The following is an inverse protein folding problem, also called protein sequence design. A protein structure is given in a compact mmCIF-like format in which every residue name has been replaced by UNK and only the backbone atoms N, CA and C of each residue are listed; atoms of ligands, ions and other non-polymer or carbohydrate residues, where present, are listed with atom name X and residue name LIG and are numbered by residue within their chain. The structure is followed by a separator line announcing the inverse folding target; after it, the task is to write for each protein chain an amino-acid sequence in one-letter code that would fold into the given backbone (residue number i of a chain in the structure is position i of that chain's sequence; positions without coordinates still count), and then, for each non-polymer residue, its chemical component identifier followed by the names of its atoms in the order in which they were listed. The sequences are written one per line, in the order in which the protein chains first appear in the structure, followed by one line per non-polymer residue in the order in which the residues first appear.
data_IF_566798178900
#
_entry.id   IF_566798178900
#
_cell.length_a   1.000
_cell.length_b   1.000
_cell.length_c   1.000
_cell.angle_alpha   90.00
_cell.angle_beta   90.00
_cell.angle_gamma   90.00
#
_symmetry.space_group_name_H-M   'P 1'
#
loop_
_entity.id
_entity.type
_entity.pdbx_description
1 polymer ?
#
# COMPACT_ATOMS: atom_id res chain seq x y z
N UNK A 1 -14.81 11.70 -6.61
CA UNK A 1 -15.54 10.75 -5.43
C UNK A 1 -15.96 9.19 -7.18
N UNK A 2 -16.16 9.62 -7.94
CA UNK A 2 -16.61 8.42 -9.08
C UNK A 2 -15.70 7.16 -8.54
N UNK A 3 -14.50 7.02 -8.59
CA UNK A 3 -13.92 5.84 -8.75
C UNK A 3 -14.53 4.68 -7.39
N UNK A 4 -14.28 6.07 -6.02
CA UNK A 4 -14.75 5.10 -4.57
C UNK A 4 -16.26 4.52 -4.87
N UNK A 5 -17.04 5.54 -5.42
CA UNK A 5 -19.21 5.36 -5.59
C UNK A 5 -19.42 4.30 -6.84
N UNK A 6 -17.97 3.84 -7.35
CA UNK A 6 -18.40 2.41 -8.40
C UNK A 6 -17.33 1.03 -7.88
N UNK A 7 -17.32 1.40 -6.39
CA UNK A 7 -17.10 0.59 -5.37
C UNK A 7 -15.31 -0.02 -5.78
N UNK A 8 -14.53 1.08 -6.22
CA UNK A 8 -13.33 0.73 -6.67
C UNK A 8 -11.89 1.78 -5.73
N UNK A 9 -10.69 1.65 -6.08
CA UNK A 9 -9.92 2.36 -5.67
C UNK A 9 -9.84 1.97 -3.77
N UNK A 10 -9.69 2.96 -2.94
CA UNK A 10 -9.74 2.83 -1.72
C UNK A 10 -10.75 2.18 -1.35
N UNK A 11 -11.91 2.23 -1.65
CA UNK A 11 -12.95 1.64 -1.43
C UNK A 11 -12.79 0.07 -1.00
N UNK A 12 -12.03 -0.68 -1.72
CA UNK A 12 -11.52 -2.04 -1.53
C UNK A 12 -10.82 -2.70 0.00
N UNK A 13 -10.45 -1.72 0.61
CA UNK A 13 -10.13 -1.36 1.60
C UNK A 13 -11.43 -1.90 2.69
N UNK A 14 -12.65 -1.50 2.44
CA UNK A 14 -13.75 -1.53 3.44
C UNK A 14 -14.17 -3.03 3.10
N UNK A 15 -13.63 -4.02 1.90
CA UNK A 15 -13.95 -5.26 0.88
C UNK A 15 -12.89 -5.82 0.94
N UNK A 16 -12.36 -6.74 2.05
CA UNK A 16 -11.13 -7.31 1.69
C UNK A 16 -11.42 -8.72 0.75
N UNK A 17 -12.45 -9.62 1.25
CA UNK A 17 -12.64 -10.50 -0.01
C UNK A 17 -12.62 -10.23 -1.52
N UNK A 18 -13.29 -8.80 -1.73
CA UNK A 18 -13.60 -8.50 -2.82
C UNK A 18 -11.72 -8.06 -3.56
N UNK A 19 -11.09 -7.30 -2.46
CA UNK A 19 -9.44 -7.33 -2.92
C UNK A 19 -8.96 -8.62 -3.65
N UNK A 20 -8.74 -9.70 -2.41
CA UNK A 20 -8.64 -10.97 -2.83
C UNK A 20 -8.59 -11.59 -4.10
N UNK A 21 -10.30 -11.45 -4.26
CA UNK A 21 -10.96 -12.34 -5.55
C UNK A 21 -10.41 -11.14 -6.56
N UNK A 22 -9.76 -10.15 -6.91
CA UNK A 22 -9.41 -9.06 -7.75
C UNK A 22 -8.02 -9.29 -7.93
N UNK A 23 -7.35 -9.51 -7.20
CA UNK A 23 -5.92 -9.50 -7.25
C UNK A 23 -5.83 -11.01 -7.75
N UNK A 24 -6.23 -12.33 -7.33
CA UNK A 24 -5.99 -13.74 -7.80
C UNK A 24 -6.55 -14.07 -9.03
N UNK A 25 -7.70 -13.46 -9.39
CA UNK A 25 -8.32 -13.70 -10.78
C UNK A 25 -7.15 -12.59 -11.74
N UNK A 26 -6.36 -11.33 -11.39
CA UNK A 26 -5.83 -10.78 -12.12
C UNK A 26 -4.57 -11.57 -12.54
N UNK A 27 -3.89 -11.68 -11.24
CA UNK A 27 -2.62 -12.90 -11.60
C UNK A 27 -2.83 -14.17 -12.35
N UNK A 28 -3.88 -14.72 -11.91
CA UNK A 28 -3.77 -15.65 -12.49
C UNK A 28 -3.96 -15.51 -14.18
N UNK A 29 -4.22 -14.24 -14.80
CA UNK A 29 -5.11 -14.09 -16.13
C UNK A 29 -3.66 -13.46 -17.26
N UNK A 30 -2.83 -13.20 -16.38
CA UNK A 30 -1.19 -12.26 -16.83
C UNK A 30 -0.17 -13.10 -16.51
N UNK A 31 0.90 -13.29 -17.18
CA UNK A 31 2.33 -13.75 -17.19
C UNK A 31 2.85 -12.70 -16.70
N UNK A 32 2.78 -11.78 -15.99
CA UNK A 32 3.31 -10.63 -15.88
C UNK A 32 3.58 -10.42 -14.13
N UNK A 33 4.52 -10.02 -13.48
CA UNK A 33 4.01 -10.15 -12.38
C UNK A 33 3.35 -8.71 -11.52
N UNK A 34 2.30 -8.60 -11.15
CA UNK A 34 1.41 -7.60 -10.71
C UNK A 34 2.03 -7.00 -9.53
N UNK A 35 1.39 -5.88 -9.26
CA UNK A 35 1.59 -4.70 -8.49
C UNK A 35 0.03 -4.26 -7.39
N UNK A 36 0.02 -4.39 -6.30
CA UNK A 36 -0.76 -3.18 -6.04
C UNK A 36 -0.81 -1.70 -5.21
N UNK A 37 -1.14 -0.57 -5.49
CA UNK A 37 -1.32 0.12 -4.64
C UNK A 37 -2.40 0.35 -4.24
N UNK A 38 -2.10 0.91 -2.65
CA UNK A 38 -2.92 0.92 -1.54
C UNK A 38 -2.83 2.02 -0.56
N UNK A 39 -4.02 2.54 0.22
CA UNK A 39 -4.18 3.62 1.42
C UNK A 39 -3.74 2.59 3.00
N UNK A 40 -3.27 3.25 3.51
CA UNK A 40 -3.23 2.54 4.95
C UNK A 40 -4.52 2.26 4.86
N UNK A 41 -5.84 2.91 5.17
CA UNK A 41 -7.26 2.44 5.58
C UNK A 41 -8.24 3.39 4.57
N UNK A 42 -9.60 3.43 4.85
CA UNK A 42 -10.53 3.83 3.75
C UNK A 42 -11.01 4.95 4.94
N UNK A 43 -11.07 4.76 6.27
CA UNK A 43 -11.73 5.71 7.42
C UNK A 43 -10.43 6.25 8.05
N UNK A 44 -10.56 7.87 8.68
CA UNK A 44 -9.62 8.12 9.46
C UNK A 44 -9.53 7.69 10.48
N UNK A 45 -8.39 7.13 11.38
CA UNK A 45 -7.88 6.21 12.84
C UNK A 45 -8.68 5.01 12.70
N UNK A 46 -8.80 4.71 11.35
CA UNK A 46 -9.20 3.18 10.92
C UNK A 46 -8.18 2.27 9.89
N UNK A 47 -6.78 2.41 10.11
CA UNK A 47 -5.85 2.06 9.15
C UNK A 47 -6.13 0.38 9.37
N UNK A 48 -6.04 -0.53 8.10
CA UNK A 48 -6.63 -1.53 7.79
C UNK A 48 -5.44 -2.60 7.03
N UNK A 49 -4.62 -1.82 6.20
CA UNK A 49 -3.62 -2.72 5.38
C UNK A 49 -2.53 -3.26 6.26
N UNK A 50 -2.29 -2.72 7.61
CA UNK A 50 -1.45 -3.58 8.35
C UNK A 50 -1.98 -5.12 8.90
N UNK A 51 -3.25 -5.31 8.52
CA UNK A 51 -3.71 -6.58 8.73
C UNK A 51 -4.21 -7.45 7.75
N UNK A 52 -3.80 -6.61 6.45
CA UNK A 52 -4.09 -7.76 5.18
C UNK A 52 -2.76 -7.84 4.36
N UNK A 53 -1.55 -7.70 4.83
CA UNK A 53 -0.42 -7.20 4.56
C UNK A 53 0.08 -8.62 3.79
N UNK A 54 0.35 -9.55 5.21
CA UNK A 54 1.12 -10.84 5.22
C UNK A 54 -0.05 -11.47 4.05
N UNK A 55 -1.25 -11.29 3.89
CA UNK A 55 -1.59 -12.43 2.65
C UNK A 55 -1.76 -12.41 1.59
N UNK A 56 -1.28 -10.58 1.25
CA UNK A 56 -1.46 -10.17 -0.29
C UNK A 56 -0.45 -11.32 -1.57
N UNK A 57 0.84 -11.09 -0.79
CA UNK A 57 1.59 -12.00 -1.67
C UNK A 57 0.74 -13.69 -1.99
N UNK A 58 0.27 -14.08 -1.26
CA UNK A 58 -0.33 -15.30 -1.33
C UNK A 58 -1.68 -14.99 -2.34
N UNK A 59 -2.44 -13.78 -2.43
CA UNK A 59 -2.84 -13.59 -3.13
C UNK A 59 -2.64 -13.41 -4.77
N UNK A 60 -1.29 -13.27 -4.73
CA UNK A 60 -0.61 -13.28 -6.16
C UNK A 60 -0.09 -11.79 -6.61
N UNK A 61 -0.14 -10.92 -5.49
CA UNK A 61 1.19 -9.94 -5.53
C UNK A 61 2.31 -9.68 -5.63
N UNK A 62 3.19 -9.40 -6.47
CA UNK A 62 4.69 -9.67 -6.26
C UNK A 62 5.17 -8.27 -5.72
N UNK A 63 4.43 -7.32 -5.48
CA UNK A 63 4.59 -5.80 -4.51
C UNK A 63 3.20 -5.35 -4.65
N UNK A 64 3.59 -4.43 -3.32
CA UNK A 64 2.92 -3.49 -3.08
C UNK A 64 3.50 -2.08 -2.02
N UNK A 65 2.71 -1.08 -3.15
CA UNK A 65 2.80 0.39 -2.32
C UNK A 65 1.94 0.85 -1.40
N UNK A 66 2.33 1.15 -0.27
CA UNK A 66 1.62 1.95 1.13
C UNK A 66 1.52 3.15 0.62
N UNK A 67 0.25 4.31 0.64
CA UNK A 67 0.44 4.97 0.51
C UNK A 67 -0.10 5.65 2.27
N UNK A 68 0.66 6.48 2.89
CA UNK A 68 0.85 6.12 4.61
C UNK A 68 -0.28 7.29 4.66
N UNK A 69 -1.53 7.60 3.95
CA UNK A 69 -2.68 8.94 4.57
C UNK A 69 -3.86 7.46 4.01
N UNK A 70 -4.89 7.36 4.81
CA UNK A 70 -6.38 7.05 5.14
C UNK A 70 -6.38 7.76 3.70
N UNK A 71 -7.68 7.21 3.27
CA UNK A 71 -8.49 7.51 2.11
C UNK A 71 -9.31 8.98 2.21
N UNK A 72 -10.05 9.27 3.63
CA UNK A 72 -10.88 10.16 4.22
C UNK A 72 -9.78 11.70 4.27
N UNK A 73 -8.73 11.30 4.66
CA UNK A 73 -7.34 12.18 5.18
C UNK A 73 -6.85 13.06 3.64
N UNK A 74 -6.96 12.32 2.80
CA UNK A 74 -6.54 12.95 0.92
C UNK A 74 -5.50 13.06 1.10
N UNK A 75 -5.44 14.74 1.33
CA UNK A 75 -3.74 15.64 1.47
C UNK A 75 -3.43 16.47 2.96
N UNK A 76 -4.86 16.07 3.47
CA UNK A 76 -4.97 17.17 4.83
C UNK A 76 -4.06 17.03 6.13
N UNK A 77 -2.99 15.84 5.79
CA UNK A 77 -1.97 15.44 6.96
C UNK A 77 -0.87 15.01 6.54
N UNK A 78 0.24 14.66 7.13
CA UNK A 78 1.42 13.86 7.11
C UNK A 78 0.64 12.68 6.19
N UNK A 79 1.97 11.70 5.68
CA UNK A 79 1.93 10.68 5.80
C UNK A 79 2.31 9.87 6.43
N UNK A 80 2.02 9.17 7.21
CA UNK A 80 2.26 8.57 8.39
C UNK A 80 3.17 7.08 8.24
N UNK A 81 4.33 7.21 7.96
CA UNK A 81 5.71 6.50 7.63
C UNK A 81 6.17 5.72 8.86
N UNK A 82 5.68 5.58 10.31
CA UNK A 82 5.99 4.14 10.95
C UNK A 82 4.81 3.24 10.57
N UNK A 83 3.86 3.88 10.22
CA UNK A 83 2.55 2.75 10.25
C UNK A 83 2.87 2.09 8.64
N UNK A 84 3.75 2.87 7.75
CA UNK A 84 4.23 2.15 6.61
C UNK A 84 5.06 0.78 7.01
N UNK A 85 6.06 1.61 7.68
CA UNK A 85 7.37 0.47 8.57
C UNK A 85 7.03 -0.96 9.02
N UNK A 86 5.32 -0.54 9.87
CA UNK A 86 4.86 -1.43 10.43
C UNK A 86 4.49 -2.64 9.61
N UNK A 87 3.91 -2.30 8.20
CA UNK A 87 3.69 -2.42 7.22
C UNK A 87 4.63 -3.71 6.44
N UNK A 88 5.61 -3.16 6.19
CA UNK A 88 7.01 -3.85 5.64
C UNK A 88 7.38 -4.68 6.67
N UNK A 89 7.25 -4.94 7.69
CA UNK A 89 8.04 -5.87 8.81
C UNK A 89 6.89 -6.74 9.07
N UNK A 90 5.97 -6.70 8.53
CA UNK A 90 4.49 -8.05 8.48
C UNK A 90 4.60 -8.34 7.14
N UNK A 91 4.84 -7.89 6.49
CA UNK A 91 4.89 -8.78 5.18
C UNK A 91 5.31 -9.76 5.03
N UNK A 92 5.75 -10.67 4.11
CA UNK A 92 5.84 -12.52 3.74
C UNK A 92 7.24 -11.58 3.00
N UNK A 93 7.91 -12.93 2.91
CA UNK A 93 9.78 -12.65 1.60
C UNK A 93 8.98 -12.34 0.24
N UNK A 94 7.60 -12.90 -0.19
CA UNK A 94 7.47 -13.33 -1.17
C UNK A 94 6.87 -11.91 -1.88
N UNK A 95 6.46 -11.28 -0.95
CA UNK A 95 6.20 -9.68 -1.30
C UNK A 95 6.56 -8.26 -0.75
N UNK A 96 7.54 -7.56 -2.06
CA UNK A 96 8.15 -6.19 -2.17
C UNK A 96 6.94 -5.23 -1.21
N UNK A 97 7.51 -4.68 -0.18
CA UNK A 97 6.92 -3.10 0.52
C UNK A 97 7.41 -2.08 -0.06
N UNK A 98 6.67 -0.93 -0.98
CA UNK A 98 7.37 0.20 -1.02
C UNK A 98 6.34 1.17 -0.46
N UNK A 99 7.31 1.98 0.37
CA UNK A 99 6.44 3.29 0.81
C UNK A 99 6.19 4.50 -0.10
N UNK A 100 4.84 4.99 0.36
CA UNK A 100 4.70 6.36 -0.41
C UNK A 100 3.75 7.43 0.50
N UNK A 101 4.77 8.87 0.41
CA UNK A 101 3.94 10.06 0.43
C UNK A 101 4.67 10.76 1.27
N UNK A 102 5.05 12.11 0.86
CA UNK A 102 5.63 13.34 1.27
C UNK A 102 7.33 13.29 1.15
N UNK A 103 7.34 12.56 0.05
CA UNK A 103 9.06 12.19 -0.50
C UNK A 103 8.96 12.83 -1.40
N UNK A 104 10.32 15.02 -1.55
CA UNK A 104 10.28 15.50 -1.69
C UNK A 104 11.82 15.79 -2.63
N UNK A 105 12.40 14.55 -1.88
CA UNK A 105 14.06 15.15 -1.91
C UNK A 105 14.76 13.54 -1.69
N UNK A 106 15.98 13.69 -2.25
CA UNK A 106 17.00 12.30 -2.25
C UNK A 106 16.98 12.02 -0.45
N UNK A 107 17.28 13.23 0.41
CA UNK A 107 17.31 12.99 1.56
C UNK A 107 15.87 12.17 2.49
N UNK A 108 14.74 12.65 1.81
CA UNK A 108 13.48 12.13 2.58
C UNK A 108 13.62 10.58 1.65
N UNK A 109 13.74 10.53 0.82
CA UNK A 109 13.87 8.75 0.78
C UNK A 109 14.95 8.30 0.95
N UNK A 110 16.10 8.35 1.27
CA UNK A 110 16.83 7.96 2.20
C UNK A 110 16.75 7.94 3.36
N UNK A 111 16.14 8.54 4.01
CA UNK A 111 15.72 8.52 5.38
C UNK A 111 15.01 7.57 5.83
N UNK A 112 13.92 7.49 4.76
CA UNK A 112 12.73 5.78 4.69
C UNK A 112 13.49 4.76 4.35
N UNK A 113 14.60 4.66 3.32
CA UNK A 113 15.51 3.71 3.29
C UNK A 113 15.96 3.43 4.87
N UNK A 114 17.14 3.88 5.20
CA UNK A 114 17.64 3.56 6.20
C UNK A 114 16.96 3.42 7.63
N UNK A 115 15.81 3.97 8.00
CA UNK A 115 15.19 3.86 8.78
C UNK A 115 14.21 2.29 8.70
N UNK A 116 13.78 2.05 8.14
CA UNK A 116 12.86 0.36 7.51
C UNK A 116 13.85 0.08 6.26
N UNK A 117 14.96 -1.29 6.59
CA UNK A 117 15.34 -2.15 5.79
C UNK A 117 14.81 -2.92 4.98
N UNK A 118 13.96 -2.98 5.63
CA UNK A 118 12.65 -4.29 5.26
C UNK A 118 11.47 -3.37 3.56
N UNK A 119 11.95 -2.20 3.83
CA UNK A 119 11.16 -1.37 2.58
C UNK A 119 12.19 -1.94 1.05
N UNK A 120 11.25 -2.55 0.09
CA UNK A 120 11.87 -2.60 -1.05
C UNK A 120 12.50 -0.94 -1.55
N UNK A 121 11.44 0.01 -1.80
CA UNK A 121 12.04 1.29 -2.01
C UNK A 121 11.12 2.28 -1.32
N UNK A 122 10.86 3.35 -2.20
CA UNK A 122 10.11 4.20 -1.84
C UNK A 122 9.26 5.04 -3.63
N UNK A 123 8.13 4.97 -3.72
CA UNK A 123 7.38 5.85 -4.79
C UNK A 123 7.63 6.93 -4.65
N UNK A 124 8.23 8.17 -5.32
CA UNK A 124 7.55 9.70 -5.45
C UNK A 124 6.66 10.01 -6.67
N UNK A 125 5.62 10.99 -6.35
CA UNK A 125 5.08 11.27 -7.06
C UNK A 125 4.24 12.92 -7.14
N UNK A 126 4.38 13.71 -6.55
CA UNK A 126 3.92 14.95 -6.36
C UNK A 126 5.45 16.15 -5.88
N UNK A 127 6.50 15.75 -5.31
CA UNK A 127 7.58 15.87 -5.14
C UNK A 127 8.82 16.30 -6.62
#
# INVERSE_FOLDING_TARGET
DIVVNKGAGSCLLTKPMRMKSIIAATSGTVDKPITIKVRTGYFEGKNRIDSLIADIGSWGATAVTVHGRTRQQRYSKLADWDYIYQCARKAQDDLQVLGNGDIYSYLDWNKHKSDCPELASCMIARG
#
